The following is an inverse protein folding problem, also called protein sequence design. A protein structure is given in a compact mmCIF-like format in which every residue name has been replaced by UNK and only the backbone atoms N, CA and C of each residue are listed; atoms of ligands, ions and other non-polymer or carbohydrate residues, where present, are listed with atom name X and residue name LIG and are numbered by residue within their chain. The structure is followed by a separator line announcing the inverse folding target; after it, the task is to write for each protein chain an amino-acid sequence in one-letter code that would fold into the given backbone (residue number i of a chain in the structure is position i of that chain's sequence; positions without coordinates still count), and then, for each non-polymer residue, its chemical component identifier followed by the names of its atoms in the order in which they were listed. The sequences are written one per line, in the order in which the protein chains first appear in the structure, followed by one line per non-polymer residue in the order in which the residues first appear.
data_IF_518176172880
#
_entry.id   IF_518176172880
#
_cell.length_a   1.000
_cell.length_b   1.000
_cell.length_c   1.000
_cell.angle_alpha   90.00
_cell.angle_beta   90.00
_cell.angle_gamma   90.00
#
_symmetry.space_group_name_H-M   'P 1'
#
loop_
_entity.id
_entity.type
_entity.pdbx_description
1 polymer ?
#
# COMPACT_ATOMS: atom_id res chain seq x y z
N UNK A 1 15.03 6.35 27.50
CA UNK A 1 15.29 6.26 26.08
C UNK A 1 14.17 6.24 25.27
N UNK A 2 14.25 7.54 24.31
CA UNK A 2 12.83 7.73 23.50
C UNK A 2 12.67 7.01 22.61
N UNK A 3 11.16 6.28 22.13
CA UNK A 3 10.76 5.67 21.57
C UNK A 3 10.33 6.41 20.56
N UNK A 4 10.59 6.88 19.34
CA UNK A 4 10.80 7.88 17.85
C UNK A 4 9.57 6.93 17.40
N UNK A 5 8.16 7.36 17.79
CA UNK A 5 6.78 7.40 17.06
C UNK A 5 7.12 7.42 15.30
N UNK A 6 7.14 6.11 14.46
CA UNK A 6 7.17 6.49 13.31
C UNK A 6 8.01 5.98 12.67
N UNK A 7 8.95 5.46 12.62
CA UNK A 7 10.20 4.78 12.00
C UNK A 7 10.29 3.55 11.94
N UNK A 8 9.42 2.43 12.40
CA UNK A 8 9.10 1.43 12.11
C UNK A 8 8.78 1.04 10.60
N UNK A 9 9.32 0.60 9.97
CA UNK A 9 8.63 0.28 8.29
C UNK A 9 7.42 -0.68 8.29
N UNK A 10 6.81 -0.38 7.37
CA UNK A 10 5.23 -1.33 7.69
C UNK A 10 5.18 -2.15 6.26
N UNK A 11 4.42 -3.10 5.97
CA UNK A 11 4.00 -3.61 4.82
C UNK A 11 2.62 -3.60 4.62
N UNK A 12 1.70 -3.68 3.56
CA UNK A 12 0.24 -3.43 2.87
C UNK A 12 0.37 -4.76 2.37
N UNK A 13 -0.22 -5.52 2.37
CA UNK A 13 -0.73 -6.58 2.21
C UNK A 13 -2.05 -7.09 1.20
N UNK A 14 -1.95 -7.46 0.21
CA UNK A 14 -3.64 -7.31 -0.63
C UNK A 14 -3.83 -8.77 -0.72
N UNK A 15 -4.53 -9.30 -0.62
CA UNK A 15 -4.90 -10.39 -1.24
C UNK A 15 -6.12 -10.27 -2.29
N UNK A 16 -6.09 -10.78 -3.53
CA UNK A 16 -6.45 -10.64 -4.99
C UNK A 16 -7.97 -11.46 -4.94
N UNK A 17 -9.49 -10.93 -4.89
CA UNK A 17 -10.25 -12.20 -4.94
C UNK A 17 -10.58 -12.31 -6.82
N UNK A 18 -10.06 -11.57 -7.43
CA UNK A 18 -10.07 -11.03 -8.90
C UNK A 18 -8.62 -11.18 -9.46
N UNK A 19 -8.70 -11.13 -10.73
CA UNK A 19 -7.69 -11.20 -11.54
C UNK A 19 -7.34 -9.58 -12.43
N UNK A 20 -6.31 -9.12 -12.68
CA UNK A 20 -5.91 -8.23 -13.05
C UNK A 20 -4.50 -8.10 -13.82
N UNK A 21 -4.77 -7.34 -15.14
CA UNK A 21 -3.61 -7.24 -15.52
C UNK A 21 -2.96 -5.99 -15.11
N UNK A 22 -1.68 -6.48 -15.09
CA UNK A 22 -0.56 -5.39 -14.18
C UNK A 22 -0.63 -4.16 -14.66
N UNK A 23 -0.40 -3.26 -16.11
CA UNK A 23 -0.72 -2.26 -16.16
C UNK A 23 -1.97 -1.55 -15.73
N UNK A 24 -3.27 -2.09 -16.13
CA UNK A 24 -4.42 -2.07 -15.60
C UNK A 24 -4.67 -1.56 -13.77
N UNK A 25 -3.78 -2.47 -13.14
CA UNK A 25 -3.45 -2.19 -11.94
C UNK A 25 -2.73 -0.99 -11.68
N UNK A 26 -1.79 -0.83 -12.01
CA UNK A 26 -0.71 0.39 -12.29
C UNK A 26 -1.33 1.97 -12.69
N UNK A 27 -2.13 1.52 -13.60
CA UNK A 27 -3.15 2.95 -13.93
C UNK A 27 -4.12 2.74 -12.88
N UNK A 28 -4.80 2.45 -12.28
CA UNK A 28 -5.83 2.47 -11.01
C UNK A 28 -5.01 3.11 -10.44
N UNK A 29 -3.66 2.57 -9.66
CA UNK A 29 -2.63 3.37 -8.63
C UNK A 29 -2.88 4.31 -8.44
N UNK A 30 -2.26 5.14 -10.07
CA UNK A 30 -2.27 6.33 -10.37
C UNK A 30 -3.63 7.40 -10.19
N UNK A 31 -4.41 6.89 -10.78
CA UNK A 31 -5.83 7.40 -10.90
C UNK A 31 -6.17 7.73 -9.27
N UNK A 32 -6.26 6.87 -8.30
CA UNK A 32 -6.28 7.01 -6.91
C UNK A 32 -5.19 7.95 -6.28
N UNK A 33 -3.85 8.28 -6.48
CA UNK A 33 -2.97 9.17 -6.42
C UNK A 33 -3.29 10.36 -7.29
N UNK A 34 -4.03 9.94 -8.12
CA UNK A 34 -4.61 11.96 -8.58
C UNK A 34 -5.60 12.14 -7.79
N UNK A 35 -6.13 11.32 -7.11
CA UNK A 35 -7.24 12.12 -5.89
C UNK A 35 -6.49 12.52 -4.74
N UNK A 36 -5.59 12.14 -4.22
CA UNK A 36 -4.60 12.94 -3.43
C UNK A 36 -4.01 13.84 -3.43
N UNK A 37 -4.10 14.64 -4.94
CA UNK A 37 -3.48 15.40 -5.83
C UNK A 37 -2.07 15.29 -6.13
N UNK A 38 -2.05 14.54 -6.31
CA UNK A 38 -0.60 14.40 -7.21
C UNK A 38 -0.31 14.93 -8.50
N UNK A 39 1.09 16.19 -8.59
CA UNK A 39 0.58 16.55 -10.01
C UNK A 39 0.95 15.47 -11.09
N UNK A 40 0.52 15.64 -12.41
CA UNK A 40 0.81 15.20 -13.77
C UNK A 40 2.04 14.57 -13.91
N UNK A 41 2.73 15.37 -13.74
CA UNK A 41 3.87 15.10 -14.11
C UNK A 41 4.96 13.75 -13.47
N UNK A 42 4.61 13.89 -12.41
CA UNK A 42 4.79 13.27 -11.17
C UNK A 42 4.06 11.56 -11.44
N UNK A 43 3.03 11.43 -11.77
CA UNK A 43 2.16 10.82 -12.09
C UNK A 43 2.76 10.11 -12.84
N UNK A 44 3.01 10.95 -14.11
CA UNK A 44 3.23 9.81 -15.32
C UNK A 44 4.89 9.40 -15.27
N UNK A 45 5.67 9.78 -14.01
CA UNK A 45 6.98 9.25 -13.89
C UNK A 45 6.63 7.66 -13.04
N UNK A 46 5.94 7.79 -12.22
CA UNK A 46 5.70 6.73 -11.36
C UNK A 46 4.52 5.51 -12.14
N UNK A 47 3.96 6.10 -13.15
CA UNK A 47 3.15 5.02 -13.68
C UNK A 47 4.30 4.05 -14.80
N UNK A 48 5.20 5.23 -15.73
CA UNK A 48 6.19 4.06 -16.24
C UNK A 48 7.21 2.93 -14.85
N UNK A 49 7.08 3.16 -14.42
CA UNK A 49 7.50 2.62 -12.97
C UNK A 49 6.85 0.95 -12.23
N UNK A 50 5.52 1.72 -12.38
CA UNK A 50 4.44 0.36 -11.95
C UNK A 50 4.41 -0.26 -13.11
N UNK A 51 4.28 0.09 -14.32
CA UNK A 51 3.75 -1.09 -15.41
C UNK A 51 5.09 -1.75 -15.77
N UNK A 52 6.35 -1.02 -15.14
CA UNK A 52 7.54 -2.53 -15.36
C UNK A 52 7.38 -3.37 -13.82
N UNK A 53 6.93 -3.03 -12.79
CA UNK A 53 7.56 -3.48 -11.59
C UNK A 53 6.00 -4.77 -11.54
N UNK A 54 4.67 -4.14 -11.69
CA UNK A 54 3.27 -4.63 -11.77
C UNK A 54 3.27 -6.10 -12.53
N UNK A 55 3.15 -7.36 -11.81
CA UNK A 55 3.04 -8.23 -12.87
C UNK A 55 1.39 -8.34 -13.12
N UNK A 56 0.92 -9.35 -13.78
CA UNK A 56 -0.71 -9.26 -14.11
C UNK A 56 -1.07 -10.44 -12.77
N UNK A 57 -1.89 -9.95 -12.18
CA UNK A 57 -2.45 -10.49 -10.98
C UNK A 57 -3.60 -11.67 -11.21
N UNK A 58 -3.59 -12.87 -10.69
CA UNK A 58 -4.77 -13.81 -10.85
C UNK A 58 -5.55 -14.19 -9.05
N UNK A 59 -6.47 -14.09 -9.30
CA UNK A 59 -7.41 -14.76 -8.35
C UNK A 59 -6.60 -15.57 -7.33
N UNK A 60 -6.53 -15.31 -6.57
CA UNK A 60 -5.80 -15.71 -5.03
C UNK A 60 -4.27 -15.30 -5.00
N UNK A 61 -3.44 -14.45 -5.40
CA UNK A 61 -2.24 -13.79 -6.06
C UNK A 61 -2.29 -12.57 -4.35
N UNK A 62 -1.24 -13.04 -3.85
CA UNK A 62 -0.84 -11.76 -2.95
C UNK A 62 -0.15 -10.39 -3.51
N UNK A 63 -0.17 -9.29 -3.63
CA UNK A 63 0.83 -8.47 -3.71
C UNK A 63 0.64 -7.27 -1.94
N UNK A 64 2.30 -7.21 -2.22
CA UNK A 64 2.97 -6.56 -0.60
C UNK A 64 3.18 -5.07 -1.15
N UNK A 65 2.67 -4.59 -0.69
CA UNK A 65 4.08 -2.88 -0.39
C UNK A 65 4.58 -3.07 1.18
N UNK A 66 6.18 -2.90 0.82
CA UNK A 66 6.77 -2.91 1.87
C UNK A 66 7.20 -1.52 2.21
N UNK A 67 6.98 -0.39 3.09
CA UNK A 67 7.71 0.72 3.37
C UNK A 67 8.78 0.88 4.39
N UNK A 68 9.47 1.62 3.69
CA UNK A 68 11.09 1.19 3.92
C UNK A 68 11.75 3.01 4.01
N UNK A 69 11.46 3.17 5.08
CA UNK A 69 11.95 4.73 5.55
C UNK A 69 13.11 5.08 5.59
N UNK A 70 13.51 6.15 4.81
CA UNK A 70 14.51 6.72 3.60
C UNK A 70 14.88 5.62 2.58
N UNK A 71 14.00 4.98 2.02
CA UNK A 71 14.43 4.28 0.56
C UNK A 71 13.42 4.04 0.49
N UNK A 72 11.82 4.07 0.13
CA UNK A 72 10.79 3.57 -0.31
C UNK A 72 9.53 2.75 -0.41
N UNK A 73 9.01 2.41 -1.52
CA UNK A 73 8.40 1.72 -1.23
C UNK A 73 9.00 -0.10 -2.09
N UNK A 74 8.93 -1.19 -1.56
CA UNK A 74 9.47 -2.27 -1.90
C UNK A 74 8.19 -3.34 -2.55
N UNK A 75 7.78 -3.69 -3.48
CA UNK A 75 7.00 -4.85 -3.95
C UNK A 75 7.36 -6.01 -4.23
N UNK A 76 6.37 -6.94 -3.38
CA UNK A 76 6.29 -8.49 -3.22
C UNK A 76 4.89 -8.97 -4.08
N UNK A 77 5.80 -10.37 -4.59
CA UNK A 77 3.79 -11.07 -5.26
C UNK A 77 4.80 -12.04 -5.19
N UNK A 78 3.42 -12.64 -3.94
CA UNK A 78 3.66 -13.99 -3.45
C UNK A 78 4.62 -14.32 -2.86
N UNK A 79 5.06 -13.29 -2.04
CA UNK A 79 6.50 -13.23 -1.21
C UNK A 79 7.47 -13.02 -2.04
N UNK A 80 7.87 -12.90 -3.55
CA UNK A 80 8.95 -12.53 -4.26
C UNK A 80 9.28 -11.11 -4.82
N UNK A 81 10.29 -10.35 -4.39
CA UNK A 81 10.55 -9.08 -4.67
C UNK A 81 10.22 -8.83 -5.95
N UNK A 82 9.49 -8.20 -6.61
CA UNK A 82 9.04 -8.10 -8.11
C UNK A 82 9.68 -6.25 -8.68
N UNK A 83 10.15 -5.60 -7.25
CA UNK A 83 10.89 -4.03 -7.90
C UNK A 83 10.32 -3.61 -6.72
N UNK A 84 11.12 -2.11 -6.99
CA UNK A 84 11.01 -1.01 -5.71
C UNK A 84 10.92 0.72 -6.74
N UNK A 85 10.23 0.81 -6.03
CA UNK A 85 9.89 2.48 -5.99
C UNK A 85 10.65 3.61 -5.12
N UNK A 86 11.48 4.16 -5.41
CA UNK A 86 12.34 4.69 -4.33
C UNK A 86 11.84 6.18 -3.85
N UNK A 87 12.17 6.77 -2.39
CA UNK A 87 11.49 8.14 -2.20
C UNK A 87 10.53 8.32 -1.63
N UNK A 88 10.40 9.02 -0.26
CA UNK A 88 8.77 8.93 1.02
C UNK A 88 7.80 9.43 0.05
N UNK A 89 7.99 10.19 -1.21
CA UNK A 89 6.67 11.03 -1.47
C UNK A 89 5.78 10.30 -2.32
N UNK A 90 6.77 9.14 -3.02
CA UNK A 90 5.80 8.14 -3.71
C UNK A 90 5.22 7.00 -2.54
N UNK A 91 6.10 6.61 -1.53
CA UNK A 91 5.51 6.24 -0.67
C UNK A 91 4.14 6.45 0.42
N UNK A 92 4.33 7.91 0.61
CA UNK A 92 2.92 8.54 0.82
C UNK A 92 1.85 8.59 0.22
N UNK A 93 2.36 9.03 -0.89
CA UNK A 93 1.02 8.81 -1.84
C UNK A 93 0.62 7.35 -2.35
N UNK A 94 0.82 6.29 -2.14
CA UNK A 94 1.07 4.90 -2.51
C UNK A 94 0.18 4.82 -1.56
N UNK A 95 0.73 4.03 -0.13
CA UNK A 95 -0.17 3.86 1.18
C UNK A 95 -1.12 4.81 1.77
N UNK A 96 -1.08 6.03 1.33
CA UNK A 96 -2.12 7.15 1.08
C UNK A 96 -3.32 6.77 0.31
N UNK A 97 -3.69 5.97 -0.58
CA UNK A 97 -4.51 5.25 -1.11
C UNK A 97 -5.30 4.41 -0.27
N UNK A 98 -5.06 3.90 0.57
CA UNK A 98 -5.85 3.16 1.96
C UNK A 98 -5.50 3.93 3.03
N UNK A 99 -4.66 4.43 2.75
CA UNK A 99 -4.15 5.28 5.05
C UNK A 99 -4.68 7.10 4.79
N UNK A 100 -4.89 7.62 3.66
CA UNK A 100 -5.53 9.06 3.26
C UNK A 100 -6.86 9.05 3.48
N UNK A 101 -7.54 10.11 4.40
CA UNK A 101 -8.93 10.58 4.12
C UNK A 101 -9.62 10.40 3.24
N UNK A 102 -8.85 10.59 2.15
CA UNK A 102 -9.18 11.14 0.61
C UNK A 102 -9.58 9.58 0.14
N UNK A 103 -9.16 8.10 0.73
CA UNK A 103 -9.29 7.11 0.09
C UNK A 103 -10.93 6.77 -0.07
N UNK A 104 -10.93 6.33 -1.89
CA UNK A 104 -11.76 5.66 -2.14
C UNK A 104 -12.37 4.02 -1.09
N UNK A 105 -12.00 4.11 -0.74
CA UNK A 105 -12.43 2.96 0.00
C UNK A 105 -12.10 3.04 1.76
N UNK A 106 -13.42 4.15 2.48
CA UNK A 106 -13.37 4.49 3.53
C UNK A 106 -13.44 3.50 4.69
N UNK A 107 -14.43 2.46 4.01
CA UNK A 107 -14.54 1.24 5.12
C UNK A 107 -13.34 -0.07 5.35
N UNK A 108 -11.93 0.29 4.21
CA UNK A 108 -11.16 -0.67 4.09
C UNK A 108 -9.98 0.77 5.39
N UNK A 109 -9.96 1.89 4.94
CA UNK A 109 -9.14 2.83 6.04
C UNK A 109 -9.54 2.37 7.58
N UNK A 110 -10.88 2.30 7.66
CA UNK A 110 -11.26 2.26 9.54
C UNK A 110 -11.15 0.89 10.09
N UNK A 111 -11.18 0.09 8.87
CA UNK A 111 -10.54 -1.15 9.47
C UNK A 111 -8.78 -1.51 9.75
N UNK A 112 -8.23 -0.52 8.50
CA UNK A 112 -7.08 -0.61 9.27
C UNK A 112 -6.36 0.25 10.07
N UNK A 113 -7.14 1.25 10.31
CA UNK A 113 -6.52 2.46 11.40
C UNK A 113 -7.57 2.13 12.88
N UNK A 114 -8.49 1.61 12.63
CA UNK A 114 -9.51 0.97 13.80
C UNK A 114 -8.40 -0.13 14.85
N UNK A 115 -7.72 -1.01 14.48
CA UNK A 115 -6.63 -1.72 14.68
C UNK A 115 -5.41 -1.58 15.36
N UNK A 116 -6.20 -0.98 16.44
CA UNK A 116 -5.65 -1.07 18.16
C UNK A 116 -5.93 -2.39 18.31
N UNK A 117 -6.73 -3.25 18.08
CA UNK A 117 -6.74 -4.39 18.18
C UNK A 117 -7.10 -5.46 17.08
N UNK A 118 -5.50 -6.36 16.64
CA UNK A 118 -5.80 -7.08 15.42
C UNK A 118 -7.27 -7.69 15.39
N UNK A 119 -7.77 -7.86 14.43
CA UNK A 119 -9.06 -8.92 14.19
C UNK A 119 -8.45 -10.53 15.04
N UNK A 120 -9.20 -11.00 15.97
CA UNK A 120 -9.16 -11.99 16.19
C UNK A 120 -8.72 -13.35 16.01
N UNK A 121 -7.63 -13.54 15.54
CA UNK A 121 -6.79 -14.63 14.96
C UNK A 121 -6.38 -15.62 16.08
N UNK A 122 -6.06 -14.95 17.13
CA UNK A 122 -5.59 -15.55 18.23
C UNK A 122 -6.72 -15.17 19.35
N UNK A 123 -7.27 -15.98 20.72
CA UNK A 123 -7.97 -15.48 21.38
C UNK A 123 -7.28 -14.56 22.44
N UNK A 124 -7.99 -13.73 22.50
CA UNK A 124 -8.13 -13.01 24.28
C UNK A 124 -7.50 -11.80 24.24
N UNK A 125 -7.96 -11.14 24.53
CA UNK A 125 -8.39 -9.88 25.89
C UNK A 125 -7.34 -8.46 25.15
N UNK A 126 -8.65 -7.30 24.80
CA UNK A 126 -7.97 -5.95 24.80
C UNK A 126 -9.07 -5.66 26.32
N UNK A 127 -8.18 -4.84 27.79
CA UNK A 127 -9.40 -4.39 28.41
C UNK A 127 -9.83 -3.17 28.20
N UNK A 128 -10.76 -2.39 27.72
CA UNK A 128 -12.08 -1.36 27.90
C UNK A 128 -11.27 -0.27 29.00
N UNK A 129 -11.12 0.86 28.52
CA UNK A 129 -10.78 1.45 30.11
C UNK A 129 -11.94 1.89 30.77
#
# INVERSE_FOLDING_TARGET
MADPKGQNGFALEIQYIRSFKGNDLAKRTIDEMSRQGVSEKQRALWLQSLEKIFPDITSGDTLIGLYLPDKGTMFLHNGKVIGDVPGDTFAKAFFGIWLDERTSAPKLRTALIATRCPPALIAANCPNP
#
